data_IF_977948903868
#
_entry.id   IF_977948903868
#
_cell.length_a   1.000
_cell.length_b   1.000
_cell.length_c   1.000
_cell.angle_alpha   90.00
_cell.angle_beta   90.00
_cell.angle_gamma   90.00
#
_symmetry.space_group_name_H-M   'P 1'
#
loop_
_entity.id
_entity.type
_entity.pdbx_description
1 polymer ?
#
# COMPACT_ATOMS: atom_id res chain seq x y z
N UNK A 1 17.47 10.19 13.42
CA UNK A 1 15.85 9.90 13.12
C UNK A 1 14.62 9.94 13.97
N UNK A 2 14.89 10.12 15.32
CA UNK A 2 14.08 10.77 16.22
C UNK A 2 13.67 12.23 16.37
N UNK A 3 14.73 13.11 15.85
CA UNK A 3 14.42 14.28 15.74
C UNK A 3 13.33 14.66 15.00
N UNK A 4 13.65 13.63 13.57
CA UNK A 4 12.55 14.26 12.62
C UNK A 4 11.33 13.61 12.28
N UNK A 5 11.32 12.25 12.99
CA UNK A 5 10.02 11.39 13.31
C UNK A 5 9.88 10.91 14.94
N UNK A 6 9.72 11.84 15.53
CA UNK A 6 9.24 11.74 17.38
C UNK A 6 8.75 10.67 17.66
N UNK A 7 7.53 10.18 16.42
CA UNK A 7 6.64 9.13 16.58
C UNK A 7 7.24 7.35 16.38
N UNK A 8 8.68 7.84 15.83
CA UNK A 8 9.11 6.60 15.47
C UNK A 8 8.82 5.42 14.06
N UNK A 9 7.68 6.37 13.09
CA UNK A 9 7.42 5.49 12.65
C UNK A 9 8.08 6.02 11.11
N UNK A 10 8.27 4.91 10.17
CA UNK A 10 8.09 5.62 8.18
C UNK A 10 7.26 5.32 7.45
N UNK A 11 7.67 5.69 6.74
CA UNK A 11 8.40 6.86 6.37
C UNK A 11 8.02 8.33 6.61
N UNK A 12 9.12 8.97 7.01
CA UNK A 12 9.08 10.68 6.92
C UNK A 12 9.86 10.73 5.67
N UNK A 13 9.12 12.33 5.24
CA UNK A 13 9.68 13.49 4.37
C UNK A 13 10.05 14.67 5.16
N UNK A 14 11.17 14.87 5.09
CA UNK A 14 11.70 16.39 5.36
C UNK A 14 11.78 17.32 4.16
N UNK A 15 11.15 18.41 4.23
CA UNK A 15 11.16 19.43 2.94
C UNK A 15 12.33 20.15 2.78
N UNK A 16 12.63 20.85 1.79
CA UNK A 16 13.82 22.00 2.03
C UNK A 16 13.64 23.07 3.29
N UNK A 17 12.72 23.63 3.38
CA UNK A 17 12.11 24.84 4.51
C UNK A 17 12.38 24.38 5.56
N UNK A 18 12.49 22.94 6.09
CA UNK A 18 12.26 22.51 7.25
C UNK A 18 11.14 21.50 7.70
N UNK A 19 9.94 21.57 6.84
CA UNK A 19 8.87 21.05 7.26
C UNK A 19 8.89 19.81 7.34
N UNK A 20 8.02 18.78 7.98
CA UNK A 20 8.30 17.60 7.98
C UNK A 20 6.94 16.91 7.65
N UNK A 21 6.28 15.64 7.22
CA UNK A 21 5.62 15.19 6.77
C UNK A 21 6.04 13.33 6.96
N UNK A 22 5.13 13.39 8.21
CA UNK A 22 5.77 11.41 8.69
C UNK A 22 4.18 10.84 8.62
N UNK A 23 3.65 10.95 7.58
CA UNK A 23 2.32 9.75 7.30
C UNK A 23 2.17 9.35 6.05
N UNK A 24 2.83 8.13 5.21
CA UNK A 24 2.60 7.72 4.28
C UNK A 24 1.55 8.42 2.85
N UNK A 25 0.37 8.28 3.66
CA UNK A 25 -0.70 9.09 2.59
C UNK A 25 -0.16 10.51 2.60
N UNK A 26 0.36 11.24 3.64
CA UNK A 26 0.13 12.53 3.23
C UNK A 26 1.58 12.84 2.38
N UNK A 27 2.60 11.89 2.54
CA UNK A 27 3.81 12.01 1.78
C UNK A 27 3.21 11.62 -0.21
N UNK A 28 2.07 10.76 -0.05
CA UNK A 28 1.64 10.46 -1.11
C UNK A 28 0.86 11.56 -1.97
N UNK A 29 -0.06 12.05 -1.32
CA UNK A 29 -0.68 13.72 -1.12
C UNK A 29 0.20 14.94 -1.55
N UNK A 30 1.05 15.18 -0.80
CA UNK A 30 1.57 16.18 -0.90
C UNK A 30 2.83 16.20 -2.42
N UNK A 31 3.08 14.77 -2.72
CA UNK A 31 3.98 14.35 -4.25
C UNK A 31 3.28 14.91 -5.67
N UNK A 32 1.92 14.10 -5.33
CA UNK A 32 0.99 14.56 -6.06
C UNK A 32 0.52 15.70 -6.48
N UNK A 33 0.16 16.51 -5.60
CA UNK A 33 -0.01 17.93 -5.35
C UNK A 33 1.02 18.83 -6.07
N UNK A 34 2.42 18.42 -6.39
CA UNK A 34 3.36 19.14 -7.17
C UNK A 34 3.33 18.67 -8.27
N UNK A 35 2.75 17.44 -8.41
CA UNK A 35 3.09 16.91 -9.90
C UNK A 35 1.77 15.62 -10.40
N UNK A 36 0.72 15.24 -10.73
CA UNK A 36 -0.42 14.85 -10.92
C UNK A 36 -0.92 14.61 -12.31
N UNK A 37 -0.05 14.41 -13.37
CA UNK A 37 -0.39 14.36 -15.03
C UNK A 37 -1.56 13.25 -14.81
N UNK A 38 -1.68 12.53 -14.10
CA UNK A 38 -2.19 11.46 -14.45
C UNK A 38 -3.89 11.57 -13.69
N UNK A 39 -3.64 12.30 -12.95
CA UNK A 39 -4.97 12.49 -12.15
C UNK A 39 -5.11 11.24 -10.83
N UNK A 40 -4.23 10.77 -10.25
CA UNK A 40 -4.53 9.83 -8.98
C UNK A 40 -4.92 10.48 -8.32
N UNK A 41 -5.07 11.79 -7.98
CA UNK A 41 -5.43 12.30 -6.53
C UNK A 41 -7.37 12.38 -7.04
N UNK A 42 -8.03 11.90 -8.14
CA UNK A 42 -9.44 12.23 -8.63
C UNK A 42 -9.97 13.16 -8.57
N UNK A 43 -9.18 14.82 -8.89
CA UNK A 43 -9.14 16.07 -8.95
C UNK A 43 -10.07 16.09 -9.47
N UNK A 44 -11.34 16.75 -9.13
CA UNK A 44 -12.80 17.03 -9.88
C UNK A 44 -13.96 15.86 -9.09
N UNK A 45 -13.47 14.76 -9.02
CA UNK A 45 -14.35 13.71 -8.83
C UNK A 45 -14.50 13.28 -7.56
N UNK A 46 -15.69 14.07 -6.93
CA UNK A 46 -15.64 14.03 -5.40
C UNK A 46 -16.55 12.66 -5.19
N UNK A 47 -17.60 11.94 -5.92
CA UNK A 47 -17.61 10.77 -5.14
C UNK A 47 -16.35 9.29 -5.06
N UNK A 48 -15.36 9.12 -6.50
CA UNK A 48 -14.66 8.32 -6.18
C UNK A 48 -13.35 8.64 -5.02
N UNK A 49 -13.27 10.14 -4.65
CA UNK A 49 -12.23 10.85 -3.93
C UNK A 49 -13.29 10.32 -2.67
N UNK A 50 -14.60 10.34 -2.30
CA UNK A 50 -14.32 9.95 -1.00
C UNK A 50 -14.58 7.98 -0.57
N UNK A 51 -14.90 7.48 -1.98
CA UNK A 51 -14.37 5.32 -1.97
C UNK A 51 -13.36 5.67 -1.76
N UNK A 52 -12.23 6.28 -2.73
CA UNK A 52 -10.70 6.36 -2.14
C UNK A 52 -10.29 6.15 -0.89
N UNK A 53 -10.82 7.57 -0.09
CA UNK A 53 -10.69 7.42 1.34
C UNK A 53 -11.25 6.66 1.96
N UNK A 54 -12.55 6.49 2.26
CA UNK A 54 -13.21 4.86 2.88
C UNK A 54 -12.38 4.00 2.59
N UNK A 55 -11.67 3.34 1.40
CA UNK A 55 -11.17 2.18 1.10
C UNK A 55 -9.94 2.13 1.79
N UNK A 56 -9.11 3.36 1.61
CA UNK A 56 -7.70 4.03 2.73
C UNK A 56 -8.00 3.58 3.62
N UNK A 57 -9.25 4.18 4.29
CA UNK A 57 -9.55 4.26 6.43
C UNK A 57 -10.04 2.77 6.25
N UNK A 58 -10.13 2.02 5.97
CA UNK A 58 -10.93 0.35 6.24
C UNK A 58 -9.33 -0.09 6.07
N UNK A 59 -8.53 -0.13 5.18
CA UNK A 59 -6.98 -0.63 4.94
C UNK A 59 -6.31 -0.26 5.99
N UNK A 60 -6.03 1.10 6.42
CA UNK A 60 -5.55 1.63 7.95
C UNK A 60 -5.59 0.86 9.42
N UNK A 61 -7.08 1.31 9.35
CA UNK A 61 -7.16 0.96 10.73
C UNK A 61 -8.24 -0.41 10.89
N UNK A 62 -8.26 -1.29 9.77
CA UNK A 62 -9.09 -2.85 9.79
C UNK A 62 -7.87 -3.77 9.63
N UNK A 63 -7.98 -3.84 8.08
CA UNK A 63 -7.27 -4.90 7.47
C UNK A 63 -5.59 -4.72 8.13
N UNK A 64 -5.02 -3.80 8.18
CA UNK A 64 -3.59 -3.70 8.62
C UNK A 64 -2.81 -4.41 10.05
N UNK A 65 -4.15 -4.51 10.91
CA UNK A 65 -4.30 -5.48 12.27
C UNK A 65 -4.61 -6.49 11.89
N UNK A 66 -5.21 -7.30 11.10
CA UNK A 66 -5.42 -8.50 11.11
C UNK A 66 -4.40 -8.91 9.90
N UNK A 67 -4.00 -8.44 8.95
CA UNK A 67 -2.62 -8.89 8.35
C UNK A 67 -1.13 -8.58 9.22
N UNK A 68 -0.99 -8.12 10.02
CA UNK A 68 0.16 -7.99 10.70
C UNK A 68 -0.17 -8.81 12.18
N UNK A 69 -1.72 -9.40 12.17
CA UNK A 69 -1.48 -10.92 12.84
C UNK A 69 -1.85 -12.44 11.88
N UNK A 70 -1.59 -12.05 11.13
CA UNK A 70 -1.79 -12.92 10.32
C UNK A 70 -0.47 -13.38 9.84
N UNK A 71 0.87 -12.09 9.64
CA UNK A 71 1.87 -12.32 9.68
C UNK A 71 3.04 -12.75 10.72
N UNK A 72 2.46 -13.00 11.65
CA UNK A 72 3.37 -13.03 13.06
C UNK A 72 2.33 -13.73 13.74
N UNK A 73 1.47 -14.42 13.49
CA UNK A 73 0.72 -15.46 13.99
C UNK A 73 1.15 -16.17 15.65
N UNK A 74 2.53 -16.66 15.41
CA UNK A 74 3.48 -16.83 16.45
C UNK A 74 3.51 -15.78 17.14
N UNK A 75 3.20 -14.27 17.58
CA UNK A 75 3.63 -13.31 18.49
C UNK A 75 2.18 -13.63 18.85
N UNK A 76 0.83 -14.03 18.10
CA UNK A 76 -0.47 -13.92 18.90
C UNK A 76 -1.42 -14.88 18.64
N UNK A 77 -0.99 -16.10 20.10
CA UNK A 77 -1.29 -17.29 20.35
C UNK A 77 -2.78 -17.43 20.74
N UNK A 78 -3.38 -16.32 20.33
CA UNK A 78 -5.18 -16.56 20.72
C UNK A 78 -5.77 -17.16 19.88
N UNK A 79 -5.52 -16.86 18.47
CA UNK A 79 -6.05 -17.57 17.40
C UNK A 79 -4.91 -18.41 16.29
N UNK A 80 -5.56 -19.24 15.24
CA UNK A 80 -4.58 -19.71 14.42
C UNK A 80 -4.34 -18.72 13.36
N UNK A 81 -2.96 -18.75 12.39
CA UNK A 81 -3.04 -18.41 11.32
C UNK A 81 -4.20 -18.12 10.40
N UNK A 82 -4.83 -19.46 10.68
CA UNK A 82 -5.60 -19.21 9.19
C UNK A 82 -7.19 -18.60 9.89
N UNK A 83 -7.39 -18.46 10.70
CA UNK A 83 -8.43 -17.59 11.08
C UNK A 83 -7.98 -15.98 11.10
N UNK A 84 -6.81 -15.71 11.62
CA UNK A 84 -6.11 -14.16 11.03
C UNK A 84 -6.22 -13.95 9.71
N UNK A 85 -5.99 -15.20 8.85
CA UNK A 85 -6.26 -14.87 7.35
C UNK A 85 -7.48 -14.68 6.89
N UNK A 86 -8.59 -15.06 7.52
CA UNK A 86 -9.91 -15.48 6.81
C UNK A 86 -10.66 -13.94 7.81
N UNK A 87 -9.82 -13.58 8.67
CA UNK A 87 -10.62 -12.24 9.02
C UNK A 87 -9.76 -11.00 8.20
N UNK A 88 -8.78 -11.08 7.42
CA UNK A 88 -8.29 -10.36 6.55
C UNK A 88 -8.75 -10.43 5.13
N UNK A 89 -8.98 -12.29 4.72
CA UNK A 89 -10.00 -12.31 3.17
C UNK A 89 -11.24 -11.30 3.40
N UNK A 90 -11.87 -10.41 4.06
CA UNK A 90 -13.00 -9.87 4.19
C UNK A 90 -12.67 -8.46 3.64
N UNK A 91 -11.57 -7.86 3.39
CA UNK A 91 -10.81 -7.23 2.73
C UNK A 91 -10.63 -7.86 1.49
N UNK A 92 -9.95 -8.91 1.17
CA UNK A 92 -9.50 -9.18 -0.16
C UNK A 92 -10.94 -9.28 -1.04
N UNK A 93 -11.75 -9.71 -0.19
CA UNK A 93 -12.64 -10.09 -0.89
C UNK A 93 -13.97 -8.88 -1.08
N UNK A 94 -13.61 -7.81 -0.50
CA UNK A 94 -14.33 -6.31 -0.92
C UNK A 94 -13.40 -5.72 -1.94
N UNK A 95 -11.91 -5.99 -1.76
CA UNK A 95 -11.47 -5.55 -3.38
C UNK A 95 -11.32 -6.63 -4.65
N UNK A 96 -12.10 -7.68 -4.44
CA UNK A 96 -11.99 -8.70 -5.44
C UNK A 96 -13.68 -8.28 -6.15
N UNK A 97 -14.78 -7.93 -5.60
CA UNK A 97 -15.70 -7.28 -6.06
C UNK A 97 -15.84 -5.90 -6.58
N UNK A 98 -14.60 -4.93 -6.40
CA UNK A 98 -14.42 -3.74 -7.46
C UNK A 98 -13.81 -3.77 -8.01
N UNK A 99 -12.91 -5.15 -8.45
CA UNK A 99 -12.03 -5.30 -9.53
C UNK A 99 -12.37 -6.88 -10.66
N UNK A 100 -13.88 -7.05 -9.88
CA UNK A 100 -14.96 -7.74 -10.91
C UNK A 100 -15.33 -6.81 -11.78
N UNK A 101 -15.44 -4.79 -11.76
CA UNK A 101 -16.15 -4.32 -12.60
C UNK A 101 -15.19 -3.43 -13.50
N UNK A 102 -13.43 -3.30 -12.83
CA UNK A 102 -12.51 -2.45 -13.18
C UNK A 102 -11.31 -3.08 -13.00
N UNK A 103 -10.25 -2.31 -13.60
CA UNK A 103 -9.39 -2.78 -13.85
C UNK A 103 -8.28 -2.48 -12.90
N UNK A 104 -8.78 -1.36 -12.21
CA UNK A 104 -8.34 -0.85 -11.00
C UNK A 104 -9.09 -0.86 -9.62
N UNK A 105 -8.91 -0.52 -8.71
CA UNK A 105 -9.60 -0.35 -7.52
C UNK A 105 -11.30 0.45 -7.65
N UNK A 106 -10.94 1.60 -8.25
CA UNK A 106 -12.60 2.43 -8.88
C UNK A 106 -12.57 3.18 -9.97
N UNK A 107 -11.80 2.56 -11.03
CA UNK A 107 -12.02 2.86 -12.54
C UNK A 107 -11.04 1.88 -13.32
N UNK A 108 -10.85 1.69 -14.61
CA UNK A 108 -9.97 1.18 -15.51
C UNK A 108 -8.58 1.88 -15.67
N UNK A 109 -8.59 2.89 -14.71
CA UNK A 109 -7.20 4.00 -14.41
C UNK A 109 -6.65 4.04 -13.15
N UNK A 110 -5.67 3.61 -13.01
CA UNK A 110 -4.97 3.80 -11.32
C UNK A 110 -5.10 4.83 -10.73
N UNK A 111 -5.65 4.96 -9.37
CA UNK A 111 -5.48 5.99 -8.87
C UNK A 111 -4.75 5.92 -7.46
N UNK A 112 -4.65 6.95 -6.37
CA UNK A 112 -3.88 7.13 -4.91
C UNK A 112 -4.67 5.54 -4.34
N UNK A 113 -5.64 5.72 -4.42
CA UNK A 113 -6.07 3.90 -3.48
C UNK A 113 -5.29 3.04 -4.03
N UNK A 114 -5.00 2.24 -5.18
CA UNK A 114 -4.36 1.51 -5.32
C UNK A 114 -3.33 1.61 -5.22
N UNK A 115 -2.53 2.38 -5.57
CA UNK A 115 -1.11 2.82 -4.78
C UNK A 115 -0.51 2.68 -3.04
N UNK A 116 -2.03 2.71 -2.38
CA UNK A 116 -2.31 3.33 -0.63
C UNK A 116 -1.98 1.80 -0.47
N UNK A 117 -3.02 0.71 -1.26
CA UNK A 117 -3.73 -0.52 -0.65
C UNK A 117 -2.92 -1.45 -1.37
N UNK A 118 -1.99 -1.58 -2.34
CA UNK A 118 -1.19 -2.52 -3.24
C UNK A 118 0.32 -3.03 -2.40
N UNK A 119 0.90 -2.17 -1.39
CA UNK A 119 1.68 -2.77 -0.67
C UNK A 119 1.64 -3.82 0.66
N UNK A 120 0.09 -3.81 1.19
CA UNK A 120 -0.30 -4.55 2.00
C UNK A 120 -0.77 -5.50 1.48
N UNK A 121 -1.59 -5.71 0.44
CA UNK A 121 -1.95 -6.79 -0.29
C UNK A 121 -0.88 -7.76 -1.24
N UNK A 122 0.07 -7.16 -1.37
CA UNK A 122 1.64 -7.85 -1.56
C UNK A 122 1.86 -8.47 -0.45
N UNK A 123 1.92 -7.62 0.58
CA UNK A 123 2.43 -8.19 1.83
C UNK A 123 1.46 -9.72 2.16
N UNK A 124 -0.02 -9.46 2.33
CA UNK A 124 -0.90 -10.47 2.71
C UNK A 124 -0.59 -11.84 2.02
N UNK A 125 -0.78 -11.65 0.58
CA UNK A 125 -0.05 -12.82 -0.24
C UNK A 125 0.99 -13.42 -0.42
N UNK A 126 2.16 -12.19 0.49
CA UNK A 126 3.44 -12.60 0.99
C UNK A 126 3.87 -14.06 2.08
N UNK A 127 2.56 -14.22 2.91
CA UNK A 127 2.81 -15.03 3.90
C UNK A 127 2.51 -16.11 3.42
N UNK A 128 1.54 -16.39 2.73
CA UNK A 128 1.44 -18.00 2.28
C UNK A 128 0.85 -17.59 0.38
N UNK A 129 1.78 -17.77 0.14
CA UNK A 129 1.90 -17.26 -2.04
C UNK A 129 1.12 -18.47 -2.19
N UNK A 130 1.39 -19.76 -1.79
CA UNK A 130 0.65 -21.30 -2.46
C UNK A 130 -0.54 -21.13 -2.18
N UNK A 131 -1.19 -20.71 -1.19
CA UNK A 131 -2.33 -20.40 -0.46
C UNK A 131 -3.05 -19.57 -1.72
N UNK A 132 -1.96 -18.32 -1.65
CA UNK A 132 -3.10 -17.17 -2.25
C UNK A 132 -3.11 -17.36 -3.69
N UNK A 133 -2.67 -17.97 -4.06
CA UNK A 133 -2.56 -18.53 -5.63
C UNK A 133 -3.86 -19.23 -6.12
N UNK A 134 -4.21 -20.54 -5.02
CA UNK A 134 -5.66 -20.93 -5.14
C UNK A 134 -6.60 -20.26 -4.73
N UNK A 135 -6.62 -19.19 -3.95
CA UNK A 135 -7.83 -18.60 -2.76
C UNK A 135 -8.44 -18.29 -4.30
N UNK A 136 -10.09 -18.03 -3.89
CA UNK A 136 -10.77 -17.05 -4.79
C UNK A 136 -10.90 -15.68 -5.34
N UNK A 137 -9.79 -15.66 -5.65
CA UNK A 137 -9.53 -14.21 -5.75
C UNK A 137 -9.00 -13.67 -6.66
N UNK A 138 -9.60 -13.84 -8.38
CA UNK A 138 -8.63 -14.01 -8.94
C UNK A 138 -8.49 -12.76 -9.97
N UNK A 139 -9.41 -11.67 -9.79
CA UNK A 139 -9.17 -10.24 -10.00
C UNK A 139 -8.17 -9.14 -9.47
N UNK A 140 -7.83 -9.71 -7.77
CA UNK A 140 -7.10 -9.66 -7.22
C UNK A 140 -5.99 -9.75 -7.27
N UNK A 141 -5.52 -11.17 -7.80
CA UNK A 141 -4.24 -11.80 -7.82
C UNK A 141 -3.91 -11.17 -9.42
N UNK A 142 -4.93 -11.06 -10.60
CA UNK A 142 -4.70 -10.09 -12.17
C UNK A 142 -3.92 -8.93 -11.38
N UNK A 143 -4.47 -7.98 -10.56
CA UNK A 143 -4.65 -6.72 -10.12
C UNK A 143 -3.13 -6.29 -9.61
N UNK A 144 -2.99 -7.46 -8.75
CA UNK A 144 -1.85 -7.39 -7.93
C UNK A 144 -0.12 -7.61 -8.59
N UNK A 145 -0.51 -8.60 -9.78
CA UNK A 145 0.87 -8.60 -10.80
C UNK A 145 0.84 -7.75 -11.78
N UNK A 146 -0.09 -7.14 -12.39
CA UNK A 146 -0.26 -5.83 -12.73
C UNK A 146 0.95 -4.86 -12.52
N UNK A 147 0.32 -4.41 -11.20
CA UNK A 147 1.29 -3.34 -10.41
C UNK A 147 2.74 -4.33 -10.11
N UNK A 148 3.18 -5.48 -9.89
CA UNK A 148 4.26 -5.79 -9.81
C UNK A 148 5.32 -5.74 -11.27
N UNK A 149 4.53 -6.15 -12.25
CA UNK A 149 5.27 -6.13 -13.18
C UNK A 149 5.26 -4.59 -13.94
N UNK A 150 5.13 -3.96 -13.63
CA UNK A 150 4.95 -2.75 -14.02
C UNK A 150 6.19 -1.85 -13.79
N UNK A 151 6.35 -1.21 -14.82
CA UNK A 151 7.93 -0.35 -15.48
C UNK A 151 8.02 0.27 -14.09
N UNK A 152 6.83 1.16 -13.53
CA UNK A 152 7.12 2.15 -12.57
C UNK A 152 7.34 1.32 -11.29
N UNK A 153 6.83 0.16 -11.28
CA UNK A 153 7.02 -0.71 -9.74
C UNK A 153 8.56 -1.10 -10.15
N UNK A 154 9.24 -1.54 -11.15
CA UNK A 154 10.17 -2.47 -11.60
C UNK A 154 11.51 -1.11 -10.81
N UNK A 155 10.96 0.24 -11.35
CA UNK A 155 11.81 1.40 -11.16
C UNK A 155 12.04 1.62 -9.33
N UNK A 156 11.15 1.80 -9.13
CA UNK A 156 11.02 2.00 -7.81
C UNK A 156 11.77 1.36 -6.65
N UNK A 157 11.35 -0.09 -6.72
CA UNK A 157 12.41 -1.43 -6.09
C UNK A 157 13.76 -1.26 -6.70
N UNK A 158 14.47 -0.35 -6.79
CA UNK A 158 16.06 -0.61 -7.03
C UNK A 158 16.77 -0.38 -5.76
N UNK A 159 17.44 -1.67 -5.28
CA UNK A 159 17.57 -1.59 -3.80
C UNK A 159 19.05 -0.70 -3.69
N UNK A 160 19.11 -0.23 -2.57
CA UNK A 160 20.15 0.70 -2.42
C UNK A 160 20.77 0.53 -0.94
N UNK A 161 22.39 0.26 -0.86
CA UNK A 161 22.79 0.06 0.23
C UNK A 161 22.18 0.68 1.32
N UNK A 162 22.15 0.04 2.71
CA UNK A 162 21.74 0.80 4.01
C UNK A 162 22.35 1.82 4.64
N UNK A 163 22.22 2.91 4.81
CA UNK A 163 22.56 4.57 4.49
C UNK A 163 23.85 3.78 6.25
N UNK A 164 23.59 3.24 7.23
CA UNK A 164 24.27 2.33 8.43
C UNK A 164 25.66 1.61 7.83
N UNK A 165 25.50 1.10 6.71
CA UNK A 165 26.50 -0.11 5.78
C UNK A 165 27.24 1.34 5.12
N UNK A 166 26.54 1.94 4.41
CA UNK A 166 27.74 2.98 3.48
C UNK A 166 27.95 4.16 3.53
N UNK A 167 26.99 5.08 4.59
CA UNK A 167 26.71 6.19 4.41
C UNK A 167 26.45 7.06 3.34
N UNK A 168 26.28 6.10 2.58
CA UNK A 168 25.55 7.29 1.15
C UNK A 168 23.99 7.61 1.27
N UNK A 169 23.80 9.03 0.55
CA UNK A 169 22.67 9.66 0.20
C UNK A 169 22.60 9.31 -1.26
N UNK A 170 21.12 8.50 -1.88
CA UNK A 170 21.02 8.43 -2.67
C UNK A 170 19.98 9.69 -3.57
N UNK A 171 19.74 9.75 -4.54
CA UNK A 171 19.01 10.89 -5.16
C UNK A 171 17.67 10.06 -5.68
N UNK A 172 17.13 10.07 -5.62
CA UNK A 172 15.68 9.51 -6.19
C UNK A 172 14.71 10.29 -7.14
N UNK A 173 14.79 9.77 -8.09
CA UNK A 173 14.57 10.37 -9.95
C UNK A 173 15.65 10.96 -10.43
N UNK A 174 16.02 11.21 -11.63
CA UNK A 174 16.61 12.24 -12.55
C UNK A 174 16.64 13.37 -12.36
#
# INVERSE_FOLDING_TARGET
>A
MLAASPKGTVPVLILQDGSIIDESLDIMRWALGLNDPHNLLLTGQPQPQEQAKTLIDNNDNEFKSWLDKYKYADRYPEQSEIFYRTEGEKFIAQLEHLLEKHQQLLSDSASIVDFAIFPFIRQFAGVDRTWFNQAPYPNVQLWLASHLESPIFANIMKKYPTWLESGESFLFGP
#
